data_IF_786728798755
#
_entry.id   IF_786728798755
#
_cell.length_a   1.000
_cell.length_b   1.000
_cell.length_c   1.000
_cell.angle_alpha   90.00
_cell.angle_beta   90.00
_cell.angle_gamma   90.00
#
_symmetry.space_group_name_H-M   'P 1'
#
loop_
_entity.id
_entity.type
_entity.pdbx_description
1 polymer ?
#
# COMPACT_ATOMS: atom_id res chain seq x y z
N UNK A 1 -19.37 10.98 -20.10
CA UNK A 1 -20.47 10.84 -18.80
C UNK A 1 -21.27 9.52 -19.19
N UNK A 2 -21.82 9.10 -18.03
CA UNK A 2 -22.60 7.65 -18.56
C UNK A 2 -23.78 8.63 -18.44
N UNK A 3 -24.40 8.03 -19.87
CA UNK A 3 -25.99 9.25 -20.43
C UNK A 3 -27.14 8.53 -19.13
N UNK A 4 -28.03 9.14 -18.77
CA UNK A 4 -29.02 8.99 -17.86
C UNK A 4 -29.11 9.25 -16.60
N UNK A 5 -27.91 9.49 -15.99
CA UNK A 5 -27.75 9.70 -14.74
C UNK A 5 -27.84 11.64 -14.36
N UNK A 6 -28.29 11.46 -13.04
CA UNK A 6 -28.45 12.63 -12.38
C UNK A 6 -27.51 13.98 -12.54
N UNK A 7 -26.05 13.11 -12.86
CA UNK A 7 -25.11 14.08 -12.96
C UNK A 7 -25.15 15.10 -14.25
N UNK A 8 -25.55 14.50 -15.55
CA UNK A 8 -25.28 14.85 -16.66
C UNK A 8 -26.68 16.04 -17.04
N UNK A 9 -27.31 16.48 -16.12
CA UNK A 9 -28.08 17.31 -16.05
C UNK A 9 -27.31 18.31 -15.60
N UNK A 10 -26.43 18.73 -14.59
CA UNK A 10 -25.42 19.10 -14.22
C UNK A 10 -25.36 20.87 -14.61
N UNK A 11 -25.36 22.00 -15.00
CA UNK A 11 -25.00 23.00 -15.29
C UNK A 11 -23.34 23.41 -15.37
N UNK A 12 -22.19 23.25 -16.26
CA UNK A 12 -20.90 23.45 -16.48
C UNK A 12 -20.35 22.61 -16.34
N UNK A 13 -20.45 20.74 -16.95
CA UNK A 13 -19.63 19.68 -16.66
C UNK A 13 -18.28 19.74 -17.36
N UNK A 14 -17.25 19.54 -16.53
CA UNK A 14 -15.91 19.89 -17.19
C UNK A 14 -15.97 18.23 -18.00
N UNK A 15 -15.26 18.72 -19.34
CA UNK A 15 -14.85 18.24 -20.23
C UNK A 15 -14.10 16.70 -20.20
N UNK A 16 -14.00 15.86 -20.78
CA UNK A 16 -13.38 14.59 -20.36
C UNK A 16 -11.69 15.02 -20.65
N UNK A 17 -11.22 15.89 -21.41
CA UNK A 17 -9.91 15.84 -20.81
C UNK A 17 -9.29 16.36 -19.84
N UNK A 18 -10.31 17.50 -19.31
CA UNK A 18 -9.72 18.54 -18.48
C UNK A 18 -10.05 17.03 -17.40
N UNK A 19 -10.86 16.34 -16.58
CA UNK A 19 -11.04 15.16 -16.28
C UNK A 19 -9.84 14.52 -15.77
N UNK A 20 -9.77 14.18 -17.14
CA UNK A 20 -8.22 13.49 -17.26
C UNK A 20 -7.01 13.87 -16.76
N UNK A 21 -7.12 15.05 -16.90
CA UNK A 21 -5.76 15.90 -16.25
C UNK A 21 -6.03 16.08 -14.97
N UNK A 22 -6.85 16.07 -14.37
CA UNK A 22 -7.13 16.19 -13.09
C UNK A 22 -7.03 15.31 -12.15
N UNK A 23 -7.32 14.11 -13.14
CA UNK A 23 -7.20 12.17 -11.85
C UNK A 23 -5.89 12.27 -12.29
N UNK A 24 -5.17 12.45 -13.44
CA UNK A 24 -3.41 12.41 -13.16
C UNK A 24 -2.46 12.82 -12.36
N UNK A 25 -3.45 13.80 -12.30
CA UNK A 25 -2.66 14.87 -10.85
C UNK A 25 -2.80 14.58 -9.58
N UNK A 26 -4.10 13.97 -9.31
CA UNK A 26 -4.30 13.48 -7.50
C UNK A 26 -3.87 11.76 -8.08
N UNK A 27 -3.52 10.90 -8.72
CA UNK A 27 -2.94 9.76 -9.25
C UNK A 27 -1.46 9.67 -8.42
N UNK A 28 -0.83 11.13 -9.12
CA UNK A 28 0.67 11.43 -8.89
C UNK A 28 0.63 11.69 -7.50
N UNK A 29 -0.14 12.37 -7.11
CA UNK A 29 -0.14 13.44 -5.53
C UNK A 29 -0.61 12.36 -4.41
N UNK A 30 -1.95 10.68 -5.14
CA UNK A 30 -1.39 10.16 -4.13
C UNK A 30 -0.57 8.88 -4.03
N UNK A 31 -0.16 8.47 -5.08
CA UNK A 31 1.32 7.34 -4.79
C UNK A 31 2.04 8.34 -4.42
N UNK A 32 3.02 9.66 -4.14
CA UNK A 32 3.95 10.23 -3.39
C UNK A 32 3.45 9.98 -2.09
N UNK A 33 2.27 10.40 -1.36
CA UNK A 33 2.03 10.35 -0.42
C UNK A 33 1.54 9.21 0.48
N UNK A 34 1.32 8.06 -0.20
CA UNK A 34 0.95 6.32 0.22
C UNK A 34 2.77 6.08 0.22
N UNK A 35 3.83 6.71 -0.47
CA UNK A 35 5.16 6.03 -0.54
C UNK A 35 5.51 6.84 0.48
N UNK A 36 5.37 8.23 0.98
CA UNK A 36 5.61 8.67 2.24
C UNK A 36 5.03 8.58 3.79
N UNK A 37 3.65 7.83 3.36
CA UNK A 37 2.98 7.49 4.66
C UNK A 37 4.23 5.97 5.06
N UNK A 38 4.17 5.49 3.82
CA UNK A 38 4.99 3.42 4.65
C UNK A 38 6.58 4.30 4.68
N UNK A 39 7.06 5.21 4.28
CA UNK A 39 8.15 5.60 4.68
C UNK A 39 8.57 6.14 5.97
N UNK A 40 7.38 6.78 6.20
CA UNK A 40 7.51 7.31 7.67
C UNK A 40 7.80 5.95 8.96
N UNK A 41 7.48 4.89 8.51
CA UNK A 41 7.38 4.00 9.54
C UNK A 41 8.86 3.18 9.84
N UNK A 42 9.68 3.51 8.86
CA UNK A 42 11.60 3.25 8.68
C UNK A 42 11.79 3.48 9.97
N UNK A 43 11.84 2.77 10.52
CA UNK A 43 13.24 2.91 12.12
C UNK A 43 12.09 2.88 13.48
N UNK A 44 10.42 2.49 12.91
CA UNK A 44 9.87 2.28 14.38
C UNK A 44 9.37 0.55 14.10
N UNK A 45 9.02 0.35 15.88
CA UNK A 45 9.00 -1.09 15.61
C UNK A 45 7.32 -1.30 15.76
N UNK A 46 6.89 -2.22 14.65
CA UNK A 46 5.55 -2.61 14.59
C UNK A 46 5.04 -3.77 14.59
N UNK A 47 4.10 -4.67 14.74
CA UNK A 47 3.30 -6.12 14.76
C UNK A 47 3.07 -6.38 13.32
N UNK A 48 2.86 -7.14 12.79
CA UNK A 48 2.58 -7.70 11.53
C UNK A 48 1.71 -9.11 11.83
N UNK A 49 0.63 -9.62 11.24
CA UNK A 49 0.00 -10.62 12.00
C UNK A 49 0.25 -11.33 10.42
N UNK A 50 0.80 -12.69 10.37
CA UNK A 50 1.65 -13.38 9.33
C UNK A 50 0.49 -14.02 8.66
N UNK A 51 0.23 -14.31 7.14
CA UNK A 51 -1.62 -14.32 6.83
C UNK A 51 -0.99 -15.46 5.33
N UNK A 52 0.57 -14.86 4.70
CA UNK A 52 0.32 -16.23 3.80
C UNK A 52 2.02 -16.02 2.91
N UNK A 53 2.48 -17.11 2.80
CA UNK A 53 4.00 -17.26 2.75
C UNK A 53 4.30 -16.73 1.25
N UNK A 54 4.91 -16.05 1.09
CA UNK A 54 5.64 -15.33 -0.17
C UNK A 54 7.13 -15.44 -0.91
N UNK A 55 7.35 -15.31 -2.37
CA UNK A 55 8.41 -15.22 -2.58
C UNK A 55 8.85 -13.86 -3.44
N UNK A 56 9.76 -13.41 -2.59
CA UNK A 56 10.18 -11.97 -3.15
C UNK A 56 11.61 -12.08 -3.46
N UNK A 57 11.97 -11.64 -4.70
CA UNK A 57 13.55 -12.17 -5.20
C UNK A 57 13.88 -13.34 -5.29
N UNK A 58 13.60 -14.85 -5.18
CA UNK A 58 14.13 -15.91 -4.52
C UNK A 58 14.26 -15.60 -2.87
N UNK A 59 13.90 -14.95 -2.23
CA UNK A 59 13.68 -15.34 -0.29
C UNK A 59 12.43 -15.53 -0.11
N UNK A 60 12.16 -16.46 0.67
CA UNK A 60 10.87 -16.93 1.41
C UNK A 60 10.09 -16.10 2.20
N UNK A 61 9.34 -15.24 2.48
CA UNK A 61 8.91 -14.22 3.07
C UNK A 61 7.61 -14.96 3.98
N UNK A 62 6.65 -14.55 4.83
CA UNK A 62 5.44 -13.95 5.24
C UNK A 62 4.97 -12.91 5.10
N UNK A 63 3.85 -12.62 4.08
CA UNK A 63 3.31 -11.10 4.11
C UNK A 63 1.64 -11.40 5.15
N UNK A 64 1.31 -10.27 5.87
CA UNK A 64 -0.02 -9.91 6.08
C UNK A 64 -0.18 -8.15 6.66
N UNK A 65 -0.68 -8.00 7.68
CA UNK A 65 -0.69 -6.79 8.17
C UNK A 65 -0.48 -6.14 9.04
N UNK A 66 -0.19 -5.08 9.10
CA UNK A 66 -0.11 -4.47 10.74
C UNK A 66 -1.24 -3.63 11.25
N UNK A 67 -0.99 -3.23 12.46
CA UNK A 67 -2.30 -3.28 12.98
C UNK A 67 -3.42 -1.82 12.53
N UNK A 68 -2.01 -1.26 11.98
CA UNK A 68 -2.79 -0.01 11.62
C UNK A 68 -2.73 -0.25 9.94
N UNK A 69 -3.22 -1.98 9.19
CA UNK A 69 -3.40 -2.33 8.02
C UNK A 69 -2.45 -2.10 7.22
N UNK A 70 -1.27 -1.76 7.27
CA UNK A 70 -0.31 -1.39 6.56
C UNK A 70 0.71 -2.73 6.44
N UNK A 71 0.22 -3.14 4.78
CA UNK A 71 0.98 -4.77 4.51
C UNK A 71 2.59 -4.76 4.85
N UNK A 72 2.97 -5.96 4.94
CA UNK A 72 4.47 -5.51 5.60
C UNK A 72 5.05 -7.12 5.51
N UNK A 73 6.63 -7.24 5.12
CA UNK A 73 7.22 -9.16 4.83
C UNK A 73 7.54 -9.28 6.24
N UNK A 74 8.14 -10.03 6.63
CA UNK A 74 8.88 -11.18 7.62
C UNK A 74 9.21 -12.29 7.14
N UNK A 75 10.70 -12.43 6.96
CA UNK A 75 11.69 -13.42 6.90
C UNK A 75 10.92 -15.06 7.18
N UNK A 76 10.69 -16.02 6.65
CA UNK A 76 9.96 -16.53 6.86
C UNK A 76 10.57 -17.70 7.63
N UNK A 77 11.66 -18.17 7.85
CA UNK A 77 12.53 -18.89 8.80
C UNK A 77 12.00 -18.55 9.92
N UNK A 78 12.07 -19.41 10.88
CA UNK A 78 11.01 -19.52 12.47
C UNK A 78 9.89 -19.51 12.59
N UNK A 79 9.11 -18.97 11.69
CA UNK A 79 7.62 -18.12 11.55
C UNK A 79 6.75 -19.38 11.48
N UNK A 80 5.53 -19.17 11.54
CA UNK A 80 4.29 -19.71 10.95
C UNK A 80 2.78 -18.98 10.75
N UNK A 81 1.76 -19.33 9.94
CA UNK A 81 0.51 -18.41 9.69
C UNK A 81 -0.24 -18.54 10.38
N UNK A 82 -0.64 -17.13 11.16
CA UNK A 82 -1.41 -16.93 12.20
C UNK A 82 -0.51 -16.12 13.31
N UNK A 83 0.91 -16.36 13.37
CA UNK A 83 1.62 -15.30 14.32
C UNK A 83 1.39 -14.35 13.82
N UNK A 84 1.60 -13.38 15.48
CA UNK A 84 1.70 -11.88 15.03
C UNK A 84 3.05 -11.69 15.77
N UNK A 85 4.30 -10.89 14.81
CA UNK A 85 5.61 -10.77 15.30
C UNK A 85 5.85 -9.38 15.26
N UNK A 86 6.37 -8.91 16.34
CA UNK A 86 6.90 -7.96 16.09
C UNK A 86 8.60 -7.49 15.92
N UNK A 87 8.87 -6.57 14.80
CA UNK A 87 10.03 -6.27 14.05
C UNK A 87 9.84 -4.37 13.90
N UNK A 88 11.36 -4.34 13.93
CA UNK A 88 11.74 -3.03 13.52
C UNK A 88 11.75 -2.97 12.24
N UNK A 89 11.12 -1.85 10.59
CA UNK A 89 10.37 -1.49 10.08
C UNK A 89 12.09 -1.03 9.51
N UNK A 90 12.70 -1.89 8.66
CA UNK A 90 14.30 -1.25 8.18
C UNK A 90 14.27 -0.99 6.53
N UNK A 91 12.86 -0.84 5.80
CA UNK A 91 12.43 -0.62 4.85
C UNK A 91 11.70 -0.74 4.09
N UNK A 92 11.32 -0.14 2.81
CA UNK A 92 10.19 -0.87 1.94
C UNK A 92 10.54 -2.17 0.78
N UNK A 93 9.51 -3.00 0.46
CA UNK A 93 9.71 -3.38 -0.86
C UNK A 93 10.16 -3.07 -2.15
N UNK A 94 10.66 -3.37 -3.17
CA UNK A 94 11.37 -2.73 -4.30
C UNK A 94 10.44 -2.20 -5.22
N UNK A 95 9.52 -3.11 -4.80
CA UNK A 95 7.88 -1.86 -5.78
C UNK A 95 7.48 -0.90 -4.54
N UNK A 96 7.79 -0.52 -3.39
CA UNK A 96 7.11 0.46 -2.15
C UNK A 96 6.42 0.01 -2.29
N UNK A 97 5.73 -0.84 -2.14
CA UNK A 97 4.10 -1.24 -1.70
C UNK A 97 3.53 -1.77 -0.57
N UNK A 98 4.46 -2.38 0.28
CA UNK A 98 5.01 -3.30 1.67
C UNK A 98 6.52 -2.52 2.56
N UNK A 99 5.93 -2.90 3.77
CA UNK A 99 7.08 -2.90 5.03
C UNK A 99 7.83 -3.95 4.63
N UNK A 100 9.46 -3.95 5.34
CA UNK A 100 9.92 -5.09 5.77
C UNK A 100 10.36 -4.75 7.29
N UNK A 101 10.01 -5.67 8.07
CA UNK A 101 10.40 -5.95 9.39
C UNK A 101 11.66 -6.76 9.46
N UNK A 102 12.30 -6.45 10.46
CA UNK A 102 13.53 -7.72 10.96
C UNK A 102 13.62 -7.20 12.16
#
# INVERSE_FOLDING_TARGET
>A
MRKGTAAEKLPNPCTAAQKAERSDVLLALTQRQARQYRESFVGEQEELILEEKVTVNGSSFYTGHTMRYVEGLVPAEGHHQGELVAGIVTGLSDDETRLILA
#
